data_IF_747110623826
#
_entry.id   IF_747110623826
#
_cell.length_a   1.000
_cell.length_b   1.000
_cell.length_c   1.000
_cell.angle_alpha   90.00
_cell.angle_beta   90.00
_cell.angle_gamma   90.00
#
_symmetry.space_group_name_H-M   'P 1'
#
loop_
_entity.id
_entity.type
_entity.pdbx_description
1 polymer ?
#
# COMPACT_ATOMS: atom_id res chain seq x y z
N UNK A 1 -6.37 11.19 -60.61
CA UNK A 1 -6.30 9.98 -59.97
C UNK A 1 -4.18 10.19 -58.56
N UNK A 2 -3.36 10.01 -59.66
CA UNK A 2 -2.04 10.32 -59.86
C UNK A 2 -1.66 11.45 -58.74
N UNK A 3 -2.07 12.55 -58.89
CA UNK A 3 -2.16 14.02 -58.39
C UNK A 3 -2.08 14.09 -56.75
N UNK A 4 -3.53 13.59 -56.76
CA UNK A 4 -4.26 13.33 -55.29
C UNK A 4 -3.63 12.74 -54.02
N UNK A 5 -3.12 11.18 -54.98
CA UNK A 5 -2.58 10.37 -53.77
C UNK A 5 -1.16 10.51 -53.47
N UNK A 6 -0.51 11.38 -54.63
CA UNK A 6 0.91 12.14 -53.77
C UNK A 6 0.77 13.15 -52.88
N UNK A 7 -0.24 13.77 -52.94
CA UNK A 7 -1.01 15.14 -52.17
C UNK A 7 -1.04 14.40 -50.50
N UNK A 8 -1.81 13.37 -51.00
CA UNK A 8 -2.77 12.63 -49.51
C UNK A 8 -1.66 12.12 -49.03
N UNK A 9 -0.29 11.58 -49.72
CA UNK A 9 1.14 10.79 -49.33
C UNK A 9 2.04 12.12 -48.61
N UNK A 10 1.91 12.76 -49.09
CA UNK A 10 2.77 14.17 -48.27
C UNK A 10 1.95 14.66 -47.23
N UNK A 11 1.20 14.95 -46.99
CA UNK A 11 0.25 15.13 -45.80
C UNK A 11 0.02 13.99 -44.91
N UNK A 12 0.31 12.75 -45.03
CA UNK A 12 0.71 11.93 -43.91
C UNK A 12 1.97 11.85 -43.38
N UNK A 13 2.82 11.68 -44.52
CA UNK A 13 4.19 12.03 -44.10
C UNK A 13 4.80 13.34 -42.96
N UNK A 14 3.21 14.05 -43.59
CA UNK A 14 3.77 15.45 -42.37
C UNK A 14 3.31 14.88 -41.01
N UNK A 15 2.06 14.90 -41.06
CA UNK A 15 1.83 14.42 -39.75
C UNK A 15 2.44 13.20 -39.26
N UNK A 16 2.67 12.46 -39.57
CA UNK A 16 3.55 11.46 -38.69
C UNK A 16 5.12 11.76 -38.44
N UNK A 17 5.54 12.59 -38.95
CA UNK A 17 6.76 13.54 -38.59
C UNK A 17 5.98 14.51 -37.53
N UNK A 18 5.08 15.02 -37.55
CA UNK A 18 4.78 15.76 -36.13
C UNK A 18 4.15 15.08 -35.07
N UNK A 19 4.17 13.69 -35.38
CA UNK A 19 3.51 12.31 -34.52
C UNK A 19 4.97 12.49 -33.49
N UNK A 20 5.89 12.19 -34.37
CA UNK A 20 7.43 11.75 -34.10
C UNK A 20 8.22 12.49 -33.22
N UNK A 21 7.95 14.19 -33.80
CA UNK A 21 8.20 15.13 -32.86
C UNK A 21 7.51 15.32 -31.34
N UNK A 22 6.24 14.96 -31.40
CA UNK A 22 5.28 15.40 -30.81
C UNK A 22 5.96 13.91 -29.31
N UNK A 23 6.33 13.10 -29.88
CA UNK A 23 6.57 11.65 -28.96
C UNK A 23 7.84 12.01 -27.99
N UNK A 24 8.86 12.80 -28.99
CA UNK A 24 10.47 13.09 -28.07
C UNK A 24 10.45 14.47 -28.29
N UNK A 25 9.53 15.14 -27.66
CA UNK A 25 9.24 16.68 -26.75
C UNK A 25 9.98 17.30 -28.20
N UNK A 26 10.00 17.09 -29.33
CA UNK A 26 10.41 18.22 -30.17
C UNK A 26 10.08 18.88 -30.84
N UNK A 27 8.49 18.69 -30.59
CA UNK A 27 7.56 19.72 -31.91
C UNK A 27 7.32 21.01 -31.80
N UNK A 28 7.60 21.70 -33.18
CA UNK A 28 7.33 22.98 -33.15
C UNK A 28 6.84 23.22 -33.95
N UNK A 29 5.81 24.22 -34.62
CA UNK A 29 5.06 24.74 -35.28
C UNK A 29 6.08 25.07 -36.41
N UNK A 30 5.63 24.52 -37.85
CA UNK A 30 6.84 24.90 -38.85
C UNK A 30 5.74 25.78 -39.95
N UNK A 31 4.93 25.34 -40.22
CA UNK A 31 4.12 26.27 -41.50
C UNK A 31 3.13 27.06 -40.68
N UNK A 32 3.75 28.45 -41.65
CA UNK A 32 2.35 29.81 -41.12
C UNK A 32 1.56 30.17 -42.04
N UNK A 33 1.10 29.10 -42.75
CA UNK A 33 -0.36 29.53 -44.04
C UNK A 33 -1.31 29.35 -43.96
N UNK A 34 -2.25 29.87 -44.79
CA UNK A 34 -3.60 29.58 -44.35
C UNK A 34 -4.27 27.96 -44.74
N UNK A 35 -3.06 26.84 -44.91
CA UNK A 35 -3.72 26.02 -44.98
C UNK A 35 -4.08 25.28 -43.78
N UNK A 36 -5.22 23.96 -44.29
CA UNK A 36 -5.60 22.95 -43.11
C UNK A 36 -4.32 22.30 -42.33
N UNK A 37 -2.95 21.28 -42.62
CA UNK A 37 -1.89 21.79 -42.37
C UNK A 37 -1.69 22.55 -40.89
N UNK A 38 -1.28 23.89 -41.56
CA UNK A 38 -1.19 24.72 -40.43
C UNK A 38 -2.27 25.06 -39.45
N UNK A 39 -3.13 24.66 -39.67
CA UNK A 39 -4.75 25.20 -38.58
C UNK A 39 -4.47 23.88 -37.77
N UNK A 40 -4.13 22.98 -38.13
CA UNK A 40 -3.69 21.58 -36.96
C UNK A 40 -2.75 21.60 -36.51
N UNK A 41 -1.66 22.14 -36.68
CA UNK A 41 -0.22 21.84 -36.50
C UNK A 41 -0.79 22.77 -34.73
N UNK A 42 -1.34 24.15 -35.71
CA UNK A 42 -1.59 25.15 -34.00
C UNK A 42 -2.55 24.13 -33.23
N UNK A 43 -4.11 23.87 -33.61
CA UNK A 43 -4.34 22.78 -32.44
C UNK A 43 -3.31 22.12 -31.59
N UNK A 44 -2.50 21.20 -32.70
CA UNK A 44 -1.31 20.33 -31.92
C UNK A 44 -0.57 21.07 -30.83
N UNK A 45 -0.04 21.73 -31.37
CA UNK A 45 0.96 22.86 -30.48
C UNK A 45 -0.01 23.19 -29.38
N UNK A 46 -1.45 23.94 -29.44
CA UNK A 46 -1.77 23.62 -28.22
C UNK A 46 -2.35 22.94 -27.41
N UNK A 47 -2.60 21.81 -27.74
CA UNK A 47 -2.87 20.55 -27.08
C UNK A 47 -2.07 20.07 -26.48
N UNK A 48 -0.74 20.00 -26.97
CA UNK A 48 0.28 19.91 -26.39
C UNK A 48 0.81 20.66 -25.21
N UNK A 49 0.91 21.82 -25.14
CA UNK A 49 1.33 22.95 -24.35
C UNK A 49 0.10 22.55 -23.37
N UNK A 50 -1.18 22.72 -23.60
CA UNK A 50 -2.10 22.37 -22.10
C UNK A 50 -1.87 20.91 -21.76
N UNK A 51 -1.42 19.99 -22.17
CA UNK A 51 -0.90 18.68 -21.67
C UNK A 51 0.18 18.67 -20.64
N UNK A 52 0.94 19.62 -21.09
CA UNK A 52 2.41 19.77 -20.13
C UNK A 52 1.88 20.31 -19.41
N UNK A 53 1.21 21.67 -19.36
CA UNK A 53 1.14 22.45 -18.23
C UNK A 53 0.15 22.19 -17.00
N UNK A 54 -0.87 20.77 -17.81
CA UNK A 54 -1.43 19.79 -17.03
C UNK A 54 -0.73 18.88 -16.06
N UNK A 55 0.23 18.38 -16.96
CA UNK A 55 1.14 17.04 -16.50
C UNK A 55 1.88 18.15 -15.03
N UNK A 56 2.65 19.23 -15.71
CA UNK A 56 3.08 20.13 -14.35
C UNK A 56 2.25 20.91 -13.27
N UNK A 57 1.09 20.80 -13.25
CA UNK A 57 0.31 20.68 -12.07
C UNK A 57 0.34 19.98 -11.12
N UNK A 58 -0.16 18.73 -11.94
CA UNK A 58 -0.28 17.62 -11.50
C UNK A 58 1.31 17.28 -10.16
N UNK A 59 2.26 17.15 -11.49
CA UNK A 59 3.30 17.26 -10.24
C UNK A 59 3.59 18.09 -9.11
N UNK A 60 3.63 19.22 -9.75
CA UNK A 60 3.70 20.23 -8.54
C UNK A 60 2.75 20.29 -7.14
N UNK A 61 1.02 19.77 -7.76
CA UNK A 61 -0.13 19.23 -6.09
C UNK A 61 0.63 17.94 -5.49
N UNK A 62 1.23 16.91 -5.99
CA UNK A 62 2.27 15.85 -5.78
C UNK A 62 3.24 16.35 -4.88
N UNK A 63 4.32 17.56 -5.17
CA UNK A 63 5.11 17.76 -4.37
C UNK A 63 4.75 18.92 -3.18
N UNK A 64 3.59 19.40 -3.24
CA UNK A 64 2.70 20.06 -2.13
C UNK A 64 2.10 18.99 -1.07
N UNK A 65 1.49 17.69 -1.33
CA UNK A 65 0.52 17.14 -0.85
C UNK A 65 2.13 16.11 0.03
N UNK A 66 3.63 15.92 -0.59
CA UNK A 66 4.43 15.51 -0.03
C UNK A 66 4.93 16.23 1.45
N UNK A 67 5.21 17.21 0.81
CA UNK A 67 5.82 18.69 2.00
C UNK A 67 4.52 18.29 2.82
N UNK A 68 3.14 18.67 2.92
CA UNK A 68 2.17 18.88 4.10
C UNK A 68 2.59 17.10 4.96
N UNK A 69 2.40 16.10 4.31
CA UNK A 69 2.55 14.69 4.48
C UNK A 69 3.93 15.29 5.92
N UNK A 70 4.85 14.93 5.06
CA UNK A 70 5.97 15.42 5.84
C UNK A 70 6.14 15.80 7.60
N UNK A 71 5.33 17.50 6.81
CA UNK A 71 5.27 18.42 8.17
C UNK A 71 4.17 17.54 9.13
N UNK A 72 2.88 17.14 8.54
CA UNK A 72 2.29 16.45 9.51
C UNK A 72 3.07 15.34 10.65
N UNK A 73 3.26 14.59 9.78
CA UNK A 73 4.56 13.15 10.33
C UNK A 73 5.21 14.08 11.22
N UNK A 74 5.96 14.96 11.05
CA UNK A 74 7.09 15.65 11.90
C UNK A 74 6.40 16.25 13.20
N UNK A 75 5.41 17.15 12.91
CA UNK A 75 5.11 17.93 14.15
C UNK A 75 4.00 16.92 14.87
N UNK A 76 3.70 15.88 14.26
CA UNK A 76 2.44 14.84 15.46
C UNK A 76 3.80 13.77 15.74
N UNK A 77 4.33 13.32 15.00
CA UNK A 77 4.91 12.66 16.17
C UNK A 77 5.73 13.01 17.38
N UNK A 78 6.36 14.35 17.76
CA UNK A 78 6.80 14.73 18.89
C UNK A 78 5.81 14.53 20.26
N UNK A 79 4.62 15.32 19.71
CA UNK A 79 3.77 15.50 21.06
C UNK A 79 3.38 14.36 21.53
N UNK A 80 2.91 13.25 20.48
CA UNK A 80 2.81 12.30 21.22
C UNK A 80 4.16 10.89 21.58
N UNK A 81 5.19 11.37 21.36
CA UNK A 81 6.15 10.84 21.80
C UNK A 81 6.55 11.27 23.15
N UNK A 82 5.96 13.07 23.51
CA UNK A 82 6.38 13.17 24.57
C UNK A 82 5.11 12.67 25.94
N UNK A 83 4.15 12.21 25.12
CA UNK A 83 2.54 11.78 25.83
C UNK A 83 2.64 10.34 26.74
N UNK A 84 3.71 9.68 25.31
CA UNK A 84 4.33 8.34 25.71
C UNK A 84 5.12 8.88 27.13
N UNK A 85 6.21 9.28 26.66
CA UNK A 85 7.34 9.33 27.79
C UNK A 85 6.44 9.82 29.40
N UNK A 86 5.80 10.78 29.62
CA UNK A 86 5.03 11.16 30.39
C UNK A 86 4.44 9.71 31.45
N UNK A 87 3.53 9.56 29.85
CA UNK A 87 2.56 8.58 30.56
C UNK A 87 3.68 7.29 31.11
N UNK A 88 4.63 7.19 30.75
CA UNK A 88 5.21 5.86 31.35
C UNK A 88 6.28 6.32 32.50
N UNK A 89 6.55 7.76 32.64
CA UNK A 89 6.83 8.16 33.80
C UNK A 89 6.28 8.09 34.88
N UNK A 90 5.07 8.49 34.54
CA UNK A 90 3.80 8.78 35.79
C UNK A 90 3.74 7.16 36.46
N UNK A 91 3.67 6.09 35.38
CA UNK A 91 3.77 4.80 35.80
C UNK A 91 4.28 3.99 36.79
N UNK A 92 5.38 5.12 36.48
CA UNK A 92 6.64 4.19 37.80
C UNK A 92 6.44 5.21 39.40
N UNK A 93 5.51 6.11 38.82
CA UNK A 93 5.61 6.83 40.53
C UNK A 93 4.31 6.35 41.26
N UNK A 94 4.44 6.07 42.31
CA UNK A 94 3.46 5.78 43.28
C UNK A 94 2.22 6.14 43.19
N UNK A 95 1.36 5.84 42.71
CA UNK A 95 -0.11 6.74 41.91
C UNK A 95 -1.56 6.09 43.03
N UNK A 96 -2.29 6.71 43.07
CA UNK A 96 -3.56 5.61 43.39
C UNK A 96 -4.43 5.19 42.57
N UNK A 97 -4.74 4.12 42.67
CA UNK A 97 -5.46 2.77 42.11
C UNK A 97 -6.00 3.77 40.74
N UNK A 98 -7.23 4.55 40.96
CA UNK A 98 -7.81 5.54 40.11
C UNK A 98 -6.80 6.22 39.15
N UNK A 99 -5.67 6.74 39.33
CA UNK A 99 -5.18 7.85 38.68
C UNK A 99 -3.96 6.89 37.81
N UNK A 100 -3.49 5.45 38.74
CA UNK A 100 -3.26 4.64 37.48
C UNK A 100 -3.79 4.06 36.18
N UNK A 101 -4.99 3.66 36.71
CA UNK A 101 -5.80 3.98 35.31
C UNK A 101 -6.27 4.61 34.69
N UNK A 102 -5.89 5.77 35.00
CA UNK A 102 -6.11 6.42 34.07
C UNK A 102 -5.15 6.86 33.27
N UNK A 103 -3.69 7.43 33.68
CA UNK A 103 -2.52 7.06 33.07
C UNK A 103 -2.29 6.09 32.31
N UNK A 104 -2.77 4.38 32.37
CA UNK A 104 -2.95 3.73 31.79
C UNK A 104 -3.80 3.76 30.40
N UNK A 105 -4.96 4.17 30.44
CA UNK A 105 -6.07 4.62 29.26
C UNK A 105 -4.89 5.56 29.23
N UNK A 106 -4.62 6.46 28.93
CA UNK A 106 -3.73 7.83 28.29
C UNK A 106 -2.40 7.52 27.62
N UNK A 107 -1.69 5.95 28.07
CA UNK A 107 -0.63 5.38 27.37
C UNK A 107 -1.16 5.06 26.32
N UNK A 108 -2.52 3.83 26.28
CA UNK A 108 -2.97 3.19 25.56
C UNK A 108 -3.12 4.19 24.19
N UNK A 109 -4.22 4.99 24.58
CA UNK A 109 -4.79 6.13 23.53
C UNK A 109 -3.69 6.78 22.65
N UNK A 110 -2.38 7.32 23.31
CA UNK A 110 -1.79 7.84 22.65
C UNK A 110 -1.14 6.86 21.66
N UNK A 111 -0.79 5.68 22.11
CA UNK A 111 0.22 4.19 21.28
C UNK A 111 -0.94 4.37 20.25
N UNK A 112 -2.21 4.08 20.25
CA UNK A 112 -3.31 3.90 19.00
C UNK A 112 -3.13 5.47 18.25
N UNK A 113 -3.31 6.56 18.48
CA UNK A 113 -2.72 7.34 18.03
C UNK A 113 -1.45 7.77 17.07
N UNK A 114 -0.23 7.37 17.73
CA UNK A 114 0.60 6.86 16.87
C UNK A 114 0.47 6.15 16.28
N UNK A 115 0.12 5.09 16.16
CA UNK A 115 -0.13 3.97 14.92
C UNK A 115 -0.74 4.79 14.13
N UNK A 116 -2.11 5.33 14.57
CA UNK A 116 -3.03 6.08 13.44
C UNK A 116 -2.45 6.96 11.77
N UNK A 117 -1.26 7.74 12.84
CA UNK A 117 -0.40 8.57 11.84
C UNK A 117 0.59 8.17 11.41
N UNK A 118 1.31 7.00 11.86
CA UNK A 118 2.08 6.22 11.31
C UNK A 118 1.48 5.71 10.18
N UNK A 119 0.43 5.00 10.13
CA UNK A 119 -0.59 4.35 9.31
C UNK A 119 -1.06 4.88 7.98
N UNK A 120 -1.58 6.44 8.09
CA UNK A 120 -2.32 7.29 7.65
C UNK A 120 -1.02 8.22 6.31
N UNK A 121 0.38 8.15 7.02
CA UNK A 121 1.70 8.78 6.64
C UNK A 121 1.92 7.58 5.56
N UNK A 122 2.26 6.45 5.99
CA UNK A 122 2.49 5.29 4.81
C UNK A 122 1.22 5.18 3.57
N UNK A 123 0.97 4.96 4.20
CA UNK A 123 -0.53 5.05 3.09
C UNK A 123 -0.77 6.17 2.32
N UNK A 124 -0.96 7.72 2.73
CA UNK A 124 -1.00 8.38 2.02
C UNK A 124 0.76 8.83 1.66
N UNK A 125 1.69 8.52 1.56
CA UNK A 125 3.26 8.79 0.40
C UNK A 125 3.00 7.42 -0.54
N UNK A 126 2.42 6.18 -0.51
CA UNK A 126 2.02 5.14 -1.23
C UNK A 126 1.34 5.51 -2.40
N UNK A 127 0.21 6.00 -1.74
CA UNK A 127 -1.34 6.64 -2.85
C UNK A 127 -0.77 7.77 -3.54
N UNK A 128 0.00 8.29 -3.20
CA UNK A 128 0.53 9.50 -3.95
C UNK A 128 1.63 9.42 -4.83
N UNK A 129 2.24 8.28 -4.71
CA UNK A 129 3.29 7.53 -5.47
C UNK A 129 4.59 7.95 -5.11
N UNK A 130 4.88 8.57 -3.97
CA UNK A 130 5.78 9.86 -3.12
C UNK A 130 6.87 8.04 -2.65
N UNK A 131 5.99 6.82 -2.18
CA UNK A 131 6.72 5.31 -2.28
C UNK A 131 7.07 4.76 -3.35
N UNK A 132 8.12 4.84 -4.07
CA UNK A 132 8.40 3.66 -5.24
C UNK A 132 8.80 2.48 -4.51
N UNK A 133 7.81 1.83 -4.90
CA UNK A 133 8.12 0.25 -4.90
C UNK A 133 9.18 -0.29 -5.94
N UNK A 134 10.18 -1.21 -5.59
CA UNK A 134 11.10 -1.60 -6.12
C UNK A 134 11.24 -3.24 -6.28
N UNK A 135 10.37 -3.75 -7.07
CA UNK A 135 10.27 -5.12 -6.98
C UNK A 135 11.52 -5.41 -7.57
N UNK A 136 11.98 -6.69 -6.98
CA UNK A 136 13.21 -7.37 -7.88
C UNK A 136 13.02 -8.69 -7.10
N UNK A 137 13.32 -10.21 -8.32
CA UNK A 137 13.39 -11.36 -8.17
C UNK A 137 14.11 -11.79 -7.14
N UNK A 138 13.71 -12.45 -5.79
CA UNK A 138 13.83 -12.51 -4.80
C UNK A 138 13.81 -14.24 -4.47
N UNK A 139 14.23 -15.14 -3.48
CA UNK A 139 13.44 -15.63 -2.65
C UNK A 139 12.49 -15.39 -1.67
N UNK A 140 11.58 -16.22 -1.07
CA UNK A 140 10.42 -15.68 -0.44
C UNK A 140 10.43 -16.51 1.04
N UNK A 141 11.74 -17.47 1.13
CA UNK A 141 12.12 -18.03 2.35
C UNK A 141 12.55 -17.02 3.45
N UNK A 142 13.35 -16.16 2.85
CA UNK A 142 14.19 -14.89 3.60
C UNK A 142 13.18 -13.94 4.61
N UNK A 143 12.41 -13.82 3.46
CA UNK A 143 10.65 -12.73 3.89
C UNK A 143 10.13 -13.62 4.76
N UNK A 144 9.50 -14.48 4.42
CA UNK A 144 9.01 -15.05 5.40
C UNK A 144 9.28 -15.30 6.83
N UNK A 145 10.71 -15.72 7.24
CA UNK A 145 11.44 -16.14 8.01
C UNK A 145 11.76 -14.73 8.77
N UNK A 146 11.61 -13.50 8.23
CA UNK A 146 11.56 -12.31 8.93
C UNK A 146 10.73 -11.66 9.68
N UNK A 147 9.65 -12.42 8.55
CA UNK A 147 7.80 -11.71 9.26
C UNK A 147 7.82 -12.41 10.60
N UNK A 148 7.88 -13.91 10.33
CA UNK A 148 8.12 -15.15 12.05
C UNK A 148 8.70 -14.46 12.91
N UNK A 149 10.07 -14.17 12.54
CA UNK A 149 11.15 -13.65 13.67
C UNK A 149 10.76 -12.71 14.59
N UNK A 150 10.01 -11.55 13.78
CA UNK A 150 9.64 -10.31 14.28
C UNK A 150 8.09 -10.38 15.33
N UNK A 151 7.23 -11.68 15.18
CA UNK A 151 6.20 -11.86 15.61
C UNK A 151 5.91 -12.99 16.61
N UNK A 152 7.26 -13.98 16.48
CA UNK A 152 7.17 -14.82 17.54
C UNK A 152 6.79 -14.66 18.79
N UNK A 153 7.55 -13.83 19.31
CA UNK A 153 7.27 -13.33 21.06
C UNK A 153 5.64 -12.82 21.50
N UNK A 154 5.41 -12.09 20.33
CA UNK A 154 4.37 -11.30 20.46
C UNK A 154 3.03 -12.49 20.33
N UNK A 155 3.36 -13.54 19.32
CA UNK A 155 2.45 -14.83 19.28
C UNK A 155 2.63 -15.58 20.64
N UNK A 156 3.67 -16.02 21.33
CA UNK A 156 3.54 -16.84 22.35
C UNK A 156 3.41 -15.99 23.47
N UNK A 157 3.26 -14.70 23.60
CA UNK A 157 2.40 -13.99 24.88
C UNK A 157 1.44 -14.36 24.69
N UNK A 158 0.44 -14.55 23.89
CA UNK A 158 -1.04 -15.13 23.65
C UNK A 158 -0.86 -16.26 23.86
N UNK A 159 -0.34 -17.02 23.86
CA UNK A 159 -0.02 -18.46 23.81
C UNK A 159 -0.82 -19.46 22.53
N UNK A 160 -0.19 -18.58 21.51
CA UNK A 160 -0.33 -18.47 19.90
C UNK A 160 0.74 -19.58 19.73
N UNK A 161 1.12 -20.94 18.67
CA UNK A 161 1.88 -21.33 17.76
C UNK A 161 1.67 -20.40 16.80
N UNK A 162 2.85 -19.84 16.61
CA UNK A 162 2.96 -19.28 14.93
C UNK A 162 4.37 -19.97 14.12
N UNK A 163 3.61 -20.93 13.41
CA UNK A 163 4.59 -21.92 12.45
C UNK A 163 4.74 -21.35 10.93
N UNK A 164 5.76 -21.72 10.52
CA UNK A 164 6.18 -21.33 9.10
C UNK A 164 6.62 -22.76 8.46
N UNK A 165 6.41 -23.22 7.12
CA UNK A 165 6.95 -23.90 6.50
C UNK A 165 7.82 -23.49 5.54
N UNK A 166 8.94 -24.26 5.32
CA UNK A 166 9.84 -24.40 4.32
C UNK A 166 9.81 -24.35 2.94
N UNK A 167 9.82 -23.08 1.98
CA UNK A 167 10.08 -22.89 0.76
C UNK A 167 10.71 -22.80 -0.37
N UNK A 168 11.03 -23.09 -1.40
CA UNK A 168 12.17 -22.69 -2.74
C UNK A 168 11.50 -21.55 -3.20
N UNK A 169 10.54 -21.29 -3.11
CA UNK A 169 9.46 -20.25 -4.08
C UNK A 169 9.88 -19.10 -4.23
N UNK A 170 10.47 -18.88 -5.70
CA UNK A 170 10.76 -17.12 -5.99
C UNK A 170 9.35 -16.55 -6.38
N UNK A 171 9.63 -15.02 -6.14
CA UNK A 171 8.85 -13.89 -6.81
C UNK A 171 8.97 -12.58 -7.09
N UNK A 172 9.07 -11.33 -7.85
CA UNK A 172 9.51 -10.11 -8.09
C UNK A 172 8.61 -9.39 -6.80
N UNK A 173 9.25 -8.82 -5.84
CA UNK A 173 8.71 -8.14 -4.72
C UNK A 173 9.63 -6.90 -4.58
N UNK A 174 9.07 -6.29 -3.81
CA UNK A 174 10.10 -5.15 -2.78
C UNK A 174 10.16 -5.98 -1.29
N UNK A 175 11.10 -6.55 -1.15
CA UNK A 175 11.23 -7.03 0.57
C UNK A 175 11.23 -6.45 1.68
N UNK A 176 10.69 -5.08 1.65
CA UNK A 176 10.62 -4.18 2.48
C UNK A 176 9.09 -4.34 2.59
N UNK A 177 8.62 -3.94 1.22
CA UNK A 177 7.09 -3.78 1.59
C UNK A 177 6.45 -4.50 1.53
N UNK A 178 6.55 -5.80 1.03
CA UNK A 178 6.08 -6.55 0.99
C UNK A 178 6.41 -7.48 2.46
N UNK A 179 7.11 -6.98 3.54
CA UNK A 179 7.41 -7.78 4.88
C UNK A 179 6.28 -6.56 5.78
N UNK A 180 6.12 -5.92 5.27
CA UNK A 180 5.06 -4.69 6.03
C UNK A 180 3.54 -5.27 5.66
N UNK A 181 3.59 -5.43 4.37
CA UNK A 181 1.91 -6.36 4.01
C UNK A 181 1.78 -7.46 5.01
N UNK A 182 2.93 -8.76 4.83
CA UNK A 182 2.66 -9.57 5.31
C UNK A 182 2.84 -9.50 6.68
N UNK A 183 2.75 -8.84 7.64
CA UNK A 183 2.89 -7.85 9.01
C UNK A 183 1.63 -7.72 9.33
N UNK A 184 1.28 -6.64 8.12
CA UNK A 184 -0.23 -6.53 9.09
C UNK A 184 -0.99 -7.50 8.74
N UNK A 185 -0.68 -8.52 7.97
CA UNK A 185 -1.98 -9.65 7.87
C UNK A 185 -1.78 -10.71 9.41
N UNK A 186 -0.26 -10.88 9.22
CA UNK A 186 -0.04 -11.81 10.36
C UNK A 186 -0.22 -11.24 12.12
N UNK A 187 -0.20 -9.57 12.05
CA UNK A 187 -0.92 -9.19 13.61
C UNK A 187 -2.04 -9.06 12.81
N UNK A 188 -3.24 -9.53 12.30
CA UNK A 188 -4.80 -9.41 12.46
C UNK A 188 -4.38 -11.23 12.61
N UNK A 189 -4.20 -12.06 12.48
CA UNK A 189 -4.07 -13.13 12.64
C UNK A 189 -3.87 -13.46 13.93
N UNK A 190 -2.60 -13.04 14.40
CA UNK A 190 -2.71 -12.85 16.44
C UNK A 190 -3.54 -12.52 17.04
N UNK A 191 -4.50 -10.91 16.43
CA UNK A 191 -5.30 -10.02 17.09
C UNK A 191 -6.71 -10.74 17.56
N UNK A 192 -6.92 -11.86 16.23
CA UNK A 192 -8.47 -12.59 15.67
C UNK A 192 -8.08 -13.44 16.66
N UNK A 193 -7.07 -14.86 16.53
CA UNK A 193 -7.09 -15.82 17.57
C UNK A 193 -7.38 -15.81 18.27
N UNK A 194 -7.67 -16.21 19.65
CA UNK A 194 -7.51 -16.44 21.15
C UNK A 194 -7.09 -17.76 21.19
N UNK A 195 -7.14 -18.84 21.04
CA UNK A 195 -6.37 -20.00 20.94
C UNK A 195 -6.04 -20.92 19.30
N UNK A 196 -4.79 -21.63 19.33
CA UNK A 196 -4.37 -22.15 18.32
C UNK A 196 -3.04 -21.98 17.63
N UNK A 197 -3.43 -22.01 15.63
CA UNK A 197 -2.44 -21.92 15.19
C UNK A 197 -2.11 -20.75 14.60
N UNK A 198 -1.61 -20.12 14.02
CA UNK A 198 -1.22 -19.28 12.72
C UNK A 198 -0.09 -20.17 12.14
N UNK A 199 -0.45 -20.43 10.70
CA UNK A 199 0.59 -20.98 9.67
C UNK A 199 0.91 -20.32 8.42
N UNK A 200 2.06 -19.84 7.96
CA UNK A 200 2.49 -19.50 7.34
C UNK A 200 3.20 -20.24 6.26
N UNK A 201 2.86 -20.38 4.78
CA UNK A 201 3.29 -21.01 3.66
C UNK A 201 3.40 -20.52 2.70
N UNK A 202 4.10 -20.96 1.64
CA UNK A 202 4.43 -20.72 0.24
C UNK A 202 4.46 -21.46 -0.91
N UNK A 203 3.60 -21.44 -1.69
CA UNK A 203 3.24 -22.80 -3.50
C UNK A 203 3.90 -21.46 -4.29
N UNK A 204 4.45 -21.92 -5.16
CA UNK A 204 5.03 -21.55 -6.67
C UNK A 204 4.00 -22.34 -7.47
N UNK A 205 3.49 -21.29 -8.29
CA UNK A 205 2.51 -21.65 -9.43
C UNK A 205 3.43 -21.31 -11.06
N UNK A 206 2.84 -21.32 -12.28
CA UNK A 206 4.06 -20.95 -13.08
C UNK A 206 3.41 -19.50 -13.56
N UNK A 207 2.86 -18.39 -13.13
CA UNK A 207 3.03 -16.85 -13.34
C UNK A 207 2.90 -16.62 -11.61
N UNK A 208 2.64 -17.31 -10.86
CA UNK A 208 2.26 -16.53 -9.47
C UNK A 208 3.44 -17.61 -8.50
N UNK A 209 4.01 -16.73 -7.24
CA UNK A 209 4.00 -17.52 -5.87
C UNK A 209 3.06 -17.10 -5.15
N UNK A 210 1.94 -17.96 -4.25
CA UNK A 210 0.95 -17.85 -3.62
C UNK A 210 1.62 -17.84 -1.98
N UNK A 211 1.50 -17.07 -1.10
CA UNK A 211 1.84 -16.77 0.18
C UNK A 211 0.33 -16.99 1.07
N UNK A 212 0.36 -18.01 1.88
CA UNK A 212 -0.69 -18.05 2.67
C UNK A 212 -0.44 -18.44 3.97
N UNK A 213 -1.16 -17.06 4.87
CA UNK A 213 -1.36 -16.90 6.04
C UNK A 213 -2.67 -17.83 6.63
N UNK A 214 -2.68 -18.85 7.57
CA UNK A 214 -4.07 -19.00 7.79
C UNK A 214 -3.70 -18.93 9.55
N UNK A 215 -4.99 -18.52 9.91
CA UNK A 215 -5.09 -18.71 11.55
C UNK A 215 -6.29 -19.64 11.83
N UNK A 216 -6.34 -19.68 13.20
CA UNK A 216 -7.98 -20.33 13.78
C UNK A 216 -8.40 -19.88 14.52
N UNK A 217 -8.58 -18.53 14.13
CA UNK A 217 -9.35 -17.75 15.22
C UNK A 217 -11.43 -17.50 14.89
N UNK A 218 -11.69 -16.38 14.82
CA UNK A 218 -12.67 -16.47 14.90
C UNK A 218 -13.58 -16.34 13.42
N UNK A 219 -12.60 -15.83 12.91
CA UNK A 219 -13.14 -16.12 10.98
C UNK A 219 -13.69 -14.96 10.81
N UNK A 220 -14.57 -14.71 9.52
CA UNK A 220 -14.87 -13.59 8.95
C UNK A 220 -16.01 -13.83 7.99
N UNK A 221 -17.21 -13.18 8.35
CA UNK A 221 -18.37 -13.51 7.60
C UNK A 221 -18.53 -13.15 6.15
N UNK A 222 -18.87 -13.99 5.48
CA UNK A 222 -19.01 -13.90 3.61
C UNK A 222 -19.32 -12.37 3.48
N UNK A 223 -20.18 -11.67 4.01
CA UNK A 223 -20.72 -10.41 3.77
C UNK A 223 -19.78 -9.34 4.05
N UNK A 224 -18.83 -9.52 4.69
CA UNK A 224 -17.92 -8.92 5.44
C UNK A 224 -16.20 -9.39 4.57
N UNK A 225 -15.89 -9.93 3.82
CA UNK A 225 -14.83 -10.76 3.08
C UNK A 225 -14.20 -9.55 2.33
N UNK A 226 -15.35 -9.03 1.55
CA UNK A 226 -14.80 -7.33 0.39
C UNK A 226 -14.64 -6.66 1.26
N UNK A 227 -14.99 -6.02 2.18
CA UNK A 227 -15.77 -4.58 2.91
C UNK A 227 -14.25 -4.94 4.08
N UNK A 228 -13.36 -5.87 4.20
CA UNK A 228 -11.90 -6.11 5.08
C UNK A 228 -10.84 -5.06 4.79
N UNK A 229 -10.87 -5.03 3.81
CA UNK A 229 -9.89 -4.54 2.97
C UNK A 229 -10.73 -2.86 2.50
N UNK A 230 -11.27 -2.14 3.09
CA UNK A 230 -11.95 -0.78 3.07
C UNK A 230 -11.18 0.23 4.12
N UNK A 231 -10.67 1.09 3.70
CA UNK A 231 -10.37 2.09 4.87
C UNK A 231 -11.42 2.33 6.13
N UNK A 232 -10.44 2.05 7.55
CA UNK A 232 -11.44 2.40 8.12
C UNK A 232 -12.17 1.41 8.61
N UNK A 233 -12.67 0.39 8.02
CA UNK A 233 -13.39 -0.70 7.74
C UNK A 233 -13.20 -1.82 9.17
N UNK A 234 -13.94 -2.15 10.12
CA UNK A 234 -14.13 -2.82 11.35
C UNK A 234 -15.44 -3.78 11.26
N UNK A 235 -15.05 -4.77 11.28
CA UNK A 235 -16.10 -5.61 11.52
C UNK A 235 -17.36 -5.56 12.96
N UNK A 236 -18.12 -5.30 13.14
CA UNK A 236 -19.47 -4.56 14.33
C UNK A 236 -18.77 -5.62 15.29
N UNK A 237 -18.86 -7.32 15.34
CA UNK A 237 -18.46 -8.36 15.82
C UNK A 237 -17.05 -8.18 16.61
N UNK A 238 -15.75 -7.52 15.86
CA UNK A 238 -14.86 -7.62 16.17
C UNK A 238 -14.33 -5.92 17.13
N UNK A 239 -15.35 -4.92 17.46
CA UNK A 239 -15.14 -3.63 17.83
C UNK A 239 -14.34 -3.28 19.39
N UNK A 240 -14.61 -4.44 19.92
CA UNK A 240 -13.76 -4.34 21.34
C UNK A 240 -12.44 -4.54 21.10
N UNK A 241 -11.62 -5.12 20.13
CA UNK A 241 -10.09 -5.02 19.66
C UNK A 241 -9.89 -4.19 19.30
N UNK A 242 -8.01 -3.85 19.91
CA UNK A 242 -7.61 -3.22 18.80
C UNK A 242 -7.61 -3.07 17.83
N UNK A 243 -7.28 -1.65 17.26
CA UNK A 243 -7.34 -1.26 15.66
C UNK A 243 -8.01 -0.21 14.89
N UNK A 244 -7.31 0.11 13.92
CA UNK A 244 -7.82 1.41 12.76
C UNK A 244 -8.65 0.80 11.80
N UNK A 245 -8.44 -0.71 11.70
CA UNK A 245 -8.71 -0.99 10.11
C UNK A 245 -8.50 -0.46 9.12
N UNK A 246 -7.14 0.01 9.07
CA UNK A 246 -6.00 0.89 8.00
C UNK A 246 -5.35 -0.92 7.43
N UNK A 247 -4.66 -1.32 8.11
CA UNK A 247 -3.57 -2.71 8.01
C UNK A 247 -3.96 -3.26 6.86
N UNK A 248 -5.17 -4.19 6.99
CA UNK A 248 -5.38 -4.50 5.57
C UNK A 248 -5.65 -4.02 4.27
N UNK A 249 -6.28 -2.68 4.23
CA UNK A 249 -6.00 -1.70 3.27
C UNK A 249 -4.57 -1.72 2.73
N UNK A 250 -3.55 -1.36 3.43
CA UNK A 250 -2.47 -1.24 3.30
C UNK A 250 -1.39 -2.22 2.82
N UNK A 251 -1.67 -3.28 2.82
CA UNK A 251 -1.21 -4.65 2.87
C UNK A 251 -1.84 -4.60 1.41
N UNK A 252 -3.40 -4.46 1.29
CA UNK A 252 -3.79 -4.57 -0.79
C UNK A 252 -2.97 -3.82 -1.27
N UNK A 253 -2.63 -1.91 -0.80
CA UNK A 253 -2.42 -1.40 -1.78
C UNK A 253 -0.92 -1.73 -2.10
N UNK A 254 -0.10 -2.34 -0.92
CA UNK A 254 1.44 -2.31 -1.26
C UNK A 254 1.32 -3.89 -2.42
N UNK A 255 0.53 -4.80 -2.34
CA UNK A 255 0.78 -5.93 -3.46
C UNK A 255 -0.20 -5.50 -4.27
N UNK A 256 -0.80 -4.70 -4.52
CA UNK A 256 -1.55 -4.71 -6.05
C UNK A 256 -0.47 -3.30 -6.71
N UNK A 257 0.41 -3.14 -6.31
CA UNK A 257 1.29 -1.70 -6.36
C UNK A 257 2.59 -2.72 -6.94
N UNK A 258 2.44 -4.03 -6.78
CA UNK A 258 3.87 -4.83 -7.23
C UNK A 258 3.06 -6.05 -8.29
N UNK A 259 2.03 -5.13 -8.87
CA UNK A 259 1.00 -6.11 -9.82
C UNK A 259 0.60 -7.85 -8.99
N UNK A 260 0.39 -8.12 -7.79
CA UNK A 260 -0.11 -9.01 -7.09
C UNK A 260 -1.50 -8.41 -6.55
N UNK A 261 -2.11 -9.54 -6.10
CA UNK A 261 -3.06 -9.59 -5.12
C UNK A 261 -3.31 -10.41 -3.88
N UNK A 262 -4.84 -9.91 -2.94
CA UNK A 262 -4.60 -11.00 -2.02
C UNK A 262 -5.93 -11.24 -2.36
N UNK A 263 -6.25 -12.60 -1.77
CA UNK A 263 -7.69 -13.30 -1.71
C UNK A 263 -7.74 -13.49 -0.55
N UNK A 264 -9.13 -13.62 0.40
CA UNK A 264 -9.61 -13.75 1.82
C UNK A 264 -10.49 -14.97 1.61
N UNK A 265 -10.31 -16.48 2.09
CA UNK A 265 -10.94 -17.57 2.06
C UNK A 265 -11.39 -17.69 3.63
N UNK A 266 -12.58 -17.74 4.28
CA UNK A 266 -13.03 -17.74 6.01
C UNK A 266 -14.17 -18.41 5.95
N UNK A 267 -14.71 -18.83 6.90
CA UNK A 267 -15.51 -19.21 7.93
C UNK A 267 -15.44 -18.97 9.15
N UNK A 268 -17.18 -18.61 9.87
CA UNK A 268 -17.26 -18.01 11.36
C UNK A 268 -16.36 -18.99 11.67
N UNK A 269 -16.19 -18.80 13.12
CA UNK A 269 -15.62 -19.99 14.16
C UNK A 269 -14.77 -20.89 13.49
N UNK A 270 -13.61 -20.65 12.25
CA UNK A 270 -13.18 -21.64 12.04
C UNK A 270 -11.64 -21.01 11.46
N UNK A 271 -11.54 -20.00 11.35
CA UNK A 271 -10.52 -19.52 10.73
C UNK A 271 -10.62 -18.53 9.68
N UNK A 272 -8.99 -17.93 9.38
CA UNK A 272 -9.22 -17.43 7.71
C UNK A 272 -7.98 -17.50 7.50
N UNK A 273 -8.09 -18.08 5.90
CA UNK A 273 -6.82 -18.08 5.67
C UNK A 273 -6.65 -16.53 4.34
N UNK A 274 -5.29 -15.76 4.55
CA UNK A 274 -5.07 -14.80 3.19
C UNK A 274 -4.16 -15.30 2.11
N UNK A 275 -4.73 -15.26 1.38
CA UNK A 275 -3.99 -15.77 -0.27
C UNK A 275 -2.80 -14.44 -0.87
N UNK A 276 -1.82 -14.17 -0.58
CA UNK A 276 -1.27 -13.25 -1.29
C UNK A 276 -0.77 -13.78 -2.67
N UNK A 277 -0.57 -13.02 -3.50
CA UNK A 277 -0.45 -13.92 -4.86
C UNK A 277 0.69 -12.86 -5.14
N UNK A 278 1.93 -12.96 -5.59
CA UNK A 278 3.25 -12.27 -6.03
C UNK A 278 3.56 -13.21 -7.53
N UNK A 279 3.82 -11.87 -8.86
CA UNK A 279 4.04 -12.05 -9.62
C UNK A 279 5.75 -12.60 -9.83
N UNK A 280 5.93 -13.57 -10.96
CA UNK A 280 7.51 -14.63 -10.84
C UNK A 280 7.97 -13.76 -11.64
#
# INVERSE_FOLDING_TARGET
>A
MLWERRKTRKTMEEIERMLDAAMTGSFSETNFDESQLSALETKFAHYLSAAEASSRNVAQEKDKIKTLIADISHQTKTPIANLLLYSELLMEETLPASAKANVEALYKQSEKLRFLIDSLVKLSRLENGIISLSPQPAALQPLLESVVEQYTAKASEKGLSLQMQDTDAFAVFDFKWTAEALANIVDNAIKYTEHGTITISAVSYEMFARIDISDTGSGIPETEQAKIFARFYRSNSVQKQEGVGIGLYLARQIISGEGGYIKVASVPGKGSTFSIFLPK
#
